data_IF_150216547827
#
_entry.id   IF_150216547827
#
_cell.length_a   1.000
_cell.length_b   1.000
_cell.length_c   1.000
_cell.angle_alpha   90.00
_cell.angle_beta   90.00
_cell.angle_gamma   90.00
#
_symmetry.space_group_name_H-M   'P 1'
#
loop_
_entity.id
_entity.type
_entity.pdbx_description
1 polymer ?
#
# COMPACT_ATOMS: atom_id res chain seq x y z
N UNK A 1 -19.35 -16.03 -14.25
CA UNK A 1 -19.19 -16.01 -12.81
C UNK A 1 -17.83 -16.42 -12.60
N UNK A 2 -17.88 -15.64 -11.52
CA UNK A 2 -16.37 -15.61 -10.47
C UNK A 2 -16.50 -17.27 -10.43
N UNK A 3 -14.43 -17.64 -10.47
CA UNK A 3 -14.29 -19.43 -10.51
C UNK A 3 -14.19 -19.77 -8.59
N UNK A 4 -15.16 -19.97 -8.32
CA UNK A 4 -15.03 -19.97 -6.82
C UNK A 4 -14.10 -21.14 -6.27
N UNK A 5 -13.37 -22.00 -7.30
CA UNK A 5 -12.36 -23.50 -6.80
C UNK A 5 -11.95 -23.50 -8.32
N UNK A 6 -10.22 -23.38 -7.96
CA UNK A 6 -9.61 -24.05 -8.68
C UNK A 6 -9.67 -24.94 -9.57
N UNK A 7 -9.96 -24.91 -10.67
CA UNK A 7 -9.47 -26.05 -11.62
C UNK A 7 -7.94 -26.55 -11.94
N UNK A 8 -8.03 -28.05 -12.20
CA UNK A 8 -6.65 -28.50 -12.54
C UNK A 8 -5.86 -28.21 -13.75
N UNK A 9 -4.74 -27.39 -13.32
CA UNK A 9 -4.05 -26.57 -14.11
C UNK A 9 -4.00 -25.29 -13.81
N UNK A 10 -5.32 -24.87 -13.10
CA UNK A 10 -5.47 -23.09 -13.01
C UNK A 10 -4.02 -22.28 -12.01
N UNK A 11 -3.54 -23.35 -10.89
CA UNK A 11 -2.61 -22.92 -10.13
C UNK A 11 -1.37 -23.54 -10.61
N UNK A 12 0.19 -22.36 -10.36
CA UNK A 12 1.14 -22.54 -10.41
C UNK A 12 1.82 -23.33 -9.22
N UNK A 13 2.69 -24.73 -9.39
CA UNK A 13 2.64 -25.96 -8.88
C UNK A 13 3.21 -25.13 -7.29
N UNK A 14 3.87 -24.04 -7.10
CA UNK A 14 4.26 -23.87 -6.06
C UNK A 14 2.84 -23.40 -5.31
N UNK A 15 2.08 -23.09 -5.59
CA UNK A 15 0.87 -22.69 -4.73
C UNK A 15 -0.18 -23.65 -4.06
N UNK A 16 0.22 -25.43 -4.19
CA UNK A 16 0.16 -25.49 -3.63
C UNK A 16 1.18 -27.16 -3.67
N UNK A 17 2.67 -26.95 -3.38
CA UNK A 17 3.86 -26.99 -2.86
C UNK A 17 3.65 -28.17 -1.38
N UNK A 18 4.39 -28.52 -1.01
CA UNK A 18 4.14 -28.99 0.50
C UNK A 18 5.28 -27.92 0.58
N UNK A 19 5.06 -27.78 2.36
CA UNK A 19 6.17 -26.79 3.51
C UNK A 19 7.31 -26.81 3.05
N UNK A 20 7.67 -27.77 3.41
CA UNK A 20 9.20 -28.37 2.60
C UNK A 20 9.64 -27.90 1.50
N UNK A 21 9.25 -28.04 0.39
CA UNK A 21 9.68 -27.75 -0.92
C UNK A 21 9.92 -26.12 -0.84
N UNK A 22 8.38 -25.25 -0.37
CA UNK A 22 8.51 -24.00 -0.35
C UNK A 22 9.39 -23.22 0.28
N UNK A 23 9.63 -23.51 1.78
CA UNK A 23 10.49 -23.29 2.90
C UNK A 23 12.56 -23.82 2.28
N UNK A 24 12.70 -24.60 1.11
CA UNK A 24 13.80 -25.07 0.88
C UNK A 24 14.22 -24.45 -0.34
N UNK A 25 12.98 -23.68 -1.41
CA UNK A 25 13.10 -22.43 -2.10
C UNK A 25 13.18 -21.40 -2.05
N UNK A 26 12.55 -20.66 -0.39
CA UNK A 26 12.92 -19.80 -0.22
C UNK A 26 14.34 -19.33 0.22
N UNK A 27 14.57 -20.47 0.98
CA UNK A 27 15.94 -19.98 1.51
C UNK A 27 16.95 -19.98 0.24
N UNK A 28 16.70 -20.71 -0.83
CA UNK A 28 17.88 -20.60 -1.77
C UNK A 28 17.51 -19.25 -2.26
N UNK A 29 16.44 -18.52 -2.55
CA UNK A 29 16.28 -17.77 -2.87
C UNK A 29 16.91 -16.43 -1.80
N UNK A 30 16.45 -16.56 -0.49
CA UNK A 30 16.80 -15.81 0.58
C UNK A 30 18.31 -15.41 -0.05
N UNK A 31 19.27 -16.63 0.11
CA UNK A 31 20.80 -16.69 0.14
C UNK A 31 21.36 -15.81 -1.37
N UNK A 32 20.14 -15.80 -2.31
CA UNK A 32 20.76 -15.26 -3.54
C UNK A 32 20.77 -13.53 -3.44
N UNK A 33 19.48 -13.36 -2.69
CA UNK A 33 18.85 -11.92 -2.50
C UNK A 33 19.76 -11.02 -1.45
N UNK A 34 19.93 -11.47 -0.36
CA UNK A 34 21.25 -11.35 0.49
C UNK A 34 22.44 -10.54 -0.24
N UNK A 35 23.25 -12.10 -0.88
CA UNK A 35 24.39 -11.90 -1.35
C UNK A 35 24.36 -10.57 -2.49
N UNK A 36 23.30 -10.45 -3.57
CA UNK A 36 23.05 -9.65 -4.05
C UNK A 36 22.76 -7.90 -3.42
N UNK A 37 22.03 -7.96 -2.62
CA UNK A 37 22.12 -6.54 -1.32
C UNK A 37 23.87 -6.12 -1.71
N UNK A 38 24.20 -7.06 -0.39
CA UNK A 38 25.38 -6.86 -0.51
C UNK A 38 26.49 -6.28 -1.37
N UNK A 39 26.45 -7.20 -2.00
CA UNK A 39 27.65 -6.83 -3.17
C UNK A 39 27.52 -5.82 -4.13
N UNK A 40 26.34 -5.34 -4.38
CA UNK A 40 25.48 -4.36 -5.25
C UNK A 40 25.31 -3.00 -4.40
N UNK A 41 24.26 -3.04 -3.15
CA UNK A 41 24.33 -2.11 -2.69
C UNK A 41 24.87 -1.55 -1.61
N UNK A 42 25.75 -0.49 -1.57
CA UNK A 42 26.90 -0.26 -0.45
C UNK A 42 25.68 0.24 0.52
N UNK A 43 25.03 1.21 0.63
CA UNK A 43 23.37 0.62 2.39
C UNK A 43 23.73 -0.45 3.06
N UNK A 44 23.05 -1.81 2.03
CA UNK A 44 23.40 -3.03 2.74
C UNK A 44 24.75 -3.47 2.75
N UNK A 45 25.78 -3.28 1.76
CA UNK A 45 26.91 -3.61 2.66
C UNK A 45 27.72 -2.69 3.69
N UNK A 46 27.36 -1.69 3.96
CA UNK A 46 27.81 -0.87 5.55
C UNK A 46 26.66 -1.17 6.46
N UNK A 47 25.43 -1.79 6.30
CA UNK A 47 24.67 -2.27 6.95
C UNK A 47 24.86 -3.33 8.04
N UNK A 48 25.21 -4.29 6.65
CA UNK A 48 25.62 -6.00 6.90
C UNK A 48 26.87 -5.76 7.98
N UNK A 49 28.08 -4.83 7.21
CA UNK A 49 29.44 -5.03 8.27
C UNK A 49 29.25 -4.60 9.46
N UNK A 50 28.38 -3.48 9.69
CA UNK A 50 28.39 -2.76 10.95
C UNK A 50 27.71 -3.72 12.23
N UNK A 51 26.17 -4.37 11.14
CA UNK A 51 26.35 -5.54 12.32
C UNK A 51 26.59 -7.00 12.79
N UNK A 52 28.07 -6.66 12.13
CA UNK A 52 28.91 -7.87 12.10
C UNK A 52 28.13 -9.36 11.49
N UNK A 53 27.56 -9.35 10.55
CA UNK A 53 26.92 -10.36 9.61
C UNK A 53 26.94 -10.76 8.61
N UNK A 54 27.56 -11.38 7.76
CA UNK A 54 27.82 -11.39 5.88
C UNK A 54 26.75 -12.33 5.63
N UNK A 55 26.29 -12.29 4.26
CA UNK A 55 25.51 -13.33 4.14
C UNK A 55 25.60 -14.50 3.84
N UNK A 56 26.39 -15.38 3.64
CA UNK A 56 27.16 -16.76 4.23
C UNK A 56 26.92 -17.47 5.77
N UNK A 57 26.18 -16.29 6.28
CA UNK A 57 26.06 -16.59 7.88
C UNK A 57 24.29 -17.15 7.86
N UNK A 58 23.96 -17.24 6.92
CA UNK A 58 22.44 -17.66 6.24
C UNK A 58 22.54 -19.03 6.09
N UNK A 59 22.42 -20.13 7.24
CA UNK A 59 22.29 -21.34 6.99
C UNK A 59 20.83 -22.02 7.05
N UNK A 60 19.90 -21.04 7.69
CA UNK A 60 18.83 -21.68 7.90
C UNK A 60 17.72 -20.62 7.88
N UNK A 61 16.46 -20.53 7.39
CA UNK A 61 15.63 -19.30 7.57
C UNK A 61 14.98 -18.35 9.12
N UNK A 62 15.79 -18.90 9.75
CA UNK A 62 15.87 -18.41 11.28
C UNK A 62 16.62 -17.64 11.34
N UNK A 63 17.95 -17.66 10.65
CA UNK A 63 19.19 -16.82 10.80
C UNK A 63 18.83 -15.21 10.09
N UNK A 64 17.79 -15.02 9.70
CA UNK A 64 17.22 -14.27 8.71
C UNK A 64 16.95 -12.51 10.29
N UNK A 65 16.75 -13.51 11.31
CA UNK A 65 16.76 -12.55 12.35
C UNK A 65 18.23 -11.59 12.89
N UNK A 66 19.33 -12.48 12.51
CA UNK A 66 20.52 -11.57 12.53
C UNK A 66 20.65 -10.67 11.93
N UNK A 67 20.09 -10.37 10.70
CA UNK A 67 20.32 -9.27 9.74
C UNK A 67 19.98 -8.24 9.55
N UNK A 68 20.08 -6.83 9.71
CA UNK A 68 19.94 -5.33 9.97
C UNK A 68 18.59 -4.96 9.37
N UNK A 69 17.73 -4.37 9.99
CA UNK A 69 15.96 -3.85 9.32
C UNK A 69 16.59 -2.93 8.00
N UNK A 70 16.01 -2.90 7.36
CA UNK A 70 15.62 -2.01 6.16
C UNK A 70 14.16 -0.72 6.92
N UNK A 71 14.64 0.79 6.92
CA UNK A 71 13.05 1.20 7.30
C UNK A 71 13.51 2.44 5.96
N UNK A 72 12.30 3.06 6.14
CA UNK A 72 11.77 4.05 5.04
C UNK A 72 12.56 5.04 4.90
N UNK A 73 13.54 5.52 6.02
CA UNK A 73 14.68 6.35 6.03
C UNK A 73 15.83 5.98 4.95
N UNK A 74 15.82 5.16 5.60
CA UNK A 74 16.85 4.59 4.34
C UNK A 74 16.82 4.38 2.82
N UNK A 75 15.68 4.27 1.97
CA UNK A 75 15.05 5.12 0.98
C UNK A 75 15.20 6.22 0.72
N UNK A 76 15.10 7.00 1.54
CA UNK A 76 15.11 8.28 1.71
C UNK A 76 16.77 8.98 1.82
N UNK A 77 17.56 8.71 2.61
CA UNK A 77 19.01 8.52 2.53
C UNK A 77 19.37 8.55 1.29
N UNK A 78 19.19 7.30 0.98
CA UNK A 78 19.75 7.09 -0.55
C UNK A 78 18.96 7.80 -2.05
N UNK A 79 17.90 8.80 -1.62
CA UNK A 79 17.41 8.97 -2.92
C UNK A 79 17.99 9.69 -3.48
N UNK A 80 18.24 9.38 -4.91
CA UNK A 80 16.93 9.12 -5.43
C UNK A 80 17.14 7.34 -6.25
N UNK A 81 18.01 6.99 -6.47
CA UNK A 81 18.64 5.73 -6.78
C UNK A 81 19.78 5.22 -6.37
N UNK A 82 20.25 5.53 -4.73
CA UNK A 82 21.21 4.27 -4.14
C UNK A 82 20.92 3.28 -3.80
N UNK A 83 19.74 2.97 -3.43
CA UNK A 83 19.33 1.83 -3.49
C UNK A 83 18.72 0.34 -4.40
N UNK A 84 19.72 0.95 -5.48
CA UNK A 84 19.64 0.38 -6.85
C UNK A 84 20.58 -0.71 -6.79
N UNK A 85 20.64 -1.86 -7.03
CA UNK A 85 21.09 -3.00 -7.48
C UNK A 85 22.06 -3.42 -8.82
N UNK A 86 21.44 -2.61 -9.36
CA UNK A 86 21.60 -2.65 -11.09
C UNK A 86 21.84 -1.01 -11.74
N UNK A 87 22.81 -0.93 -12.50
CA UNK A 87 22.93 0.26 -13.32
C UNK A 87 21.86 0.52 -13.46
N UNK A 88 21.15 2.34 -13.54
CA UNK A 88 19.96 2.94 -13.80
C UNK A 88 19.38 2.63 -15.21
N UNK A 89 20.20 2.34 -16.31
CA UNK A 89 20.07 2.18 -17.93
C UNK A 89 19.54 0.63 -17.87
N UNK A 90 19.72 -0.23 -16.82
CA UNK A 90 18.98 -1.52 -16.73
C UNK A 90 17.37 -1.87 -15.54
N UNK A 91 17.05 -0.12 -15.57
CA UNK A 91 15.80 -0.26 -15.07
C UNK A 91 14.68 0.92 -15.68
N UNK A 92 13.93 -0.36 -15.67
CA UNK A 92 12.97 0.05 -17.14
C UNK A 92 11.70 0.89 -16.37
N UNK A 93 11.36 0.65 -14.87
CA UNK A 93 10.39 1.61 -14.44
C UNK A 93 10.86 2.25 -13.27
N UNK A 94 10.19 3.25 -12.74
CA UNK A 94 10.29 3.76 -11.90
C UNK A 94 8.65 4.35 -10.86
N UNK A 95 8.72 4.28 -9.67
CA UNK A 95 7.35 4.12 -8.83
C UNK A 95 7.85 5.65 -7.76
N UNK A 96 6.91 6.05 -7.00
CA UNK A 96 7.38 6.62 -6.22
C UNK A 96 6.22 6.85 -4.93
N UNK A 97 6.22 7.10 -3.18
CA UNK A 97 5.50 7.08 -3.11
C UNK A 97 5.41 8.61 -2.38
N UNK A 98 4.54 8.64 -1.27
CA UNK A 98 4.64 9.74 -0.64
C UNK A 98 5.69 9.30 0.67
N UNK A 99 6.78 10.39 0.67
CA UNK A 99 7.92 10.22 1.67
C UNK A 99 7.73 11.44 2.95
N UNK A 100 7.90 11.30 3.97
CA UNK A 100 7.76 11.98 5.00
C UNK A 100 8.13 13.15 5.03
N UNK A 101 9.50 13.52 4.29
CA UNK A 101 9.98 14.93 4.48
C UNK A 101 10.28 15.74 2.99
N UNK A 102 8.66 15.80 2.03
CA UNK A 102 8.61 16.05 0.72
C UNK A 102 9.23 15.74 -0.76
N UNK A 103 10.42 14.76 -0.24
CA UNK A 103 10.98 14.05 -1.16
C UNK A 103 10.55 12.68 -1.39
N UNK A 104 9.64 11.89 -2.48
CA UNK A 104 8.71 10.39 -2.02
C UNK A 104 10.15 9.53 -1.93
N UNK A 105 10.04 8.47 -1.91
CA UNK A 105 10.07 7.33 -1.80
C UNK A 105 10.06 6.95 -3.23
N UNK A 106 11.06 6.61 -3.44
CA UNK A 106 11.47 5.90 -4.93
C UNK A 106 11.55 5.04 -5.09
N UNK A 107 11.72 3.61 -5.89
CA UNK A 107 11.27 2.27 -6.39
C UNK A 107 11.40 2.24 -7.56
N UNK A 108 12.48 1.16 -8.27
CA UNK A 108 12.75 0.62 -9.10
C UNK A 108 12.96 -0.34 -9.52
N UNK A 109 12.19 -1.02 -11.03
CA UNK A 109 12.01 -2.11 -11.66
C UNK A 109 13.16 -2.64 -12.76
N UNK A 110 13.56 -3.12 -12.84
CA UNK A 110 13.76 -4.05 -14.22
C UNK A 110 12.64 -4.88 -14.98
N UNK A 111 13.46 -5.12 -16.42
CA UNK A 111 11.94 -5.73 -17.55
C UNK A 111 11.37 -6.96 -16.44
N UNK A 112 12.08 -7.68 -15.65
CA UNK A 112 11.93 -9.06 -15.09
C UNK A 112 11.04 -8.77 -14.10
N UNK A 113 11.50 -7.75 -13.08
CA UNK A 113 11.08 -7.30 -12.31
C UNK A 113 9.41 -6.71 -12.21
N UNK A 114 9.49 -6.13 -13.48
CA UNK A 114 8.00 -5.98 -14.11
C UNK A 114 7.03 -7.53 -14.45
N UNK A 115 7.73 -8.34 -15.27
CA UNK A 115 7.46 -9.73 -15.58
C UNK A 115 6.86 -10.27 -14.21
N UNK A 116 7.98 -10.73 -13.46
CA UNK A 116 7.45 -10.72 -12.29
C UNK A 116 6.23 -10.56 -11.28
N UNK A 117 6.24 -8.76 -11.18
CA UNK A 117 4.97 -8.11 -10.68
C UNK A 117 3.61 -8.23 -11.33
N UNK A 118 3.80 -8.47 -12.93
CA UNK A 118 2.76 -9.00 -13.85
C UNK A 118 2.58 -9.81 -13.23
N UNK A 119 3.22 -11.16 -12.94
CA UNK A 119 2.80 -12.60 -12.49
C UNK A 119 2.10 -12.61 -11.52
N UNK A 120 2.48 -12.26 -10.36
CA UNK A 120 1.81 -11.89 -8.96
C UNK A 120 0.52 -11.56 -8.98
N UNK A 121 0.43 -10.12 -9.74
CA UNK A 121 -1.14 -9.48 -9.60
C UNK A 121 -1.95 -10.45 -10.71
N UNK A 122 -1.41 -11.26 -11.13
CA UNK A 122 -2.15 -11.91 -12.35
C UNK A 122 -3.14 -13.59 -11.21
N UNK A 123 -1.75 -14.07 -10.32
CA UNK A 123 -1.87 -14.98 -9.30
C UNK A 123 -2.85 -14.08 -8.40
N UNK A 124 -2.97 -12.87 -8.38
CA UNK A 124 -4.21 -12.64 -7.11
C UNK A 124 -5.32 -12.20 -7.97
N UNK A 125 -5.41 -12.08 -9.28
CA UNK A 125 -6.57 -12.06 -9.51
C UNK A 125 -7.16 -13.42 -9.75
N UNK A 126 -6.60 -14.23 -10.52
CA UNK A 126 -7.07 -15.07 -10.39
C UNK A 126 -7.24 -16.18 -9.19
N UNK A 127 -6.67 -15.91 -7.64
CA UNK A 127 -7.04 -16.13 -6.10
C UNK A 127 -8.73 -15.77 -5.71
N UNK A 128 -8.72 -14.26 -6.70
CA UNK A 128 -10.11 -13.81 -6.35
C UNK A 128 -11.03 -14.32 -7.39
N UNK A 129 -10.45 -14.74 -8.24
CA UNK A 129 -12.11 -16.10 -8.98
C UNK A 129 -12.01 -15.21 -10.21
N UNK A 130 -10.81 -14.18 -10.57
CA UNK A 130 -10.78 -13.49 -11.91
C UNK A 130 -10.45 -14.84 -13.08
N UNK A 131 -10.65 -14.48 -14.36
CA UNK A 131 -10.22 -15.23 -15.67
C UNK A 131 -9.96 -14.85 -16.78
N UNK A 132 -9.01 -15.42 -17.69
CA UNK A 132 -8.91 -15.18 -19.22
C UNK A 132 -10.32 -14.69 -19.91
N UNK A 133 -10.72 -13.87 -20.22
CA UNK A 133 -11.97 -12.83 -21.14
C UNK A 133 -12.61 -12.23 -20.05
N UNK A 134 -12.45 -12.08 -18.89
CA UNK A 134 -13.63 -11.19 -17.75
C UNK A 134 -12.67 -9.94 -18.43
N UNK A 135 -13.91 -8.80 -18.17
CA UNK A 135 -13.69 -7.37 -18.04
C UNK A 135 -13.12 -6.96 -16.53
N UNK A 136 -11.92 -5.96 -16.62
CA UNK A 136 -11.72 -5.43 -15.44
C UNK A 136 -11.56 -4.08 -15.12
N UNK A 137 -12.63 -3.80 -14.66
CA UNK A 137 -12.54 -1.92 -14.46
C UNK A 137 -11.54 -1.20 -13.28
N UNK A 138 -10.74 -1.35 -13.53
CA UNK A 138 -8.97 -0.62 -12.82
C UNK A 138 -9.40 1.20 -12.12
N UNK A 139 -9.70 0.72 -11.29
CA UNK A 139 -9.84 2.18 -10.72
C UNK A 139 -9.10 2.93 -9.35
N UNK A 140 -7.93 2.04 -9.64
CA UNK A 140 -6.76 2.66 -8.32
C UNK A 140 -6.34 3.45 -9.83
N UNK A 141 -5.47 5.04 -9.01
CA UNK A 141 -4.94 5.48 -9.98
C UNK A 141 -3.70 5.04 -10.35
N UNK A 142 -3.47 5.89 -12.02
CA UNK A 142 -2.31 5.66 -12.23
C UNK A 142 -1.66 6.20 -12.64
N UNK A 143 0.21 6.13 -12.71
CA UNK A 143 0.84 6.94 -12.68
C UNK A 143 2.14 6.86 -11.49
N UNK A 144 2.76 7.59 -10.75
CA UNK A 144 3.56 6.95 -9.90
C UNK A 144 2.98 6.32 -8.67
N UNK A 145 1.85 6.01 -8.44
CA UNK A 145 1.28 5.37 -7.66
C UNK A 145 1.57 3.74 -8.23
N UNK A 146 1.67 2.76 -7.65
CA UNK A 146 2.16 1.11 -7.81
C UNK A 146 0.53 0.58 -8.37
N UNK A 147 -0.11 1.13 -7.75
CA UNK A 147 -1.54 0.61 -7.86
C UNK A 147 -2.47 0.23 -9.00
N UNK A 148 -2.15 1.46 -9.95
CA UNK A 148 -3.00 1.16 -11.27
C UNK A 148 -2.18 0.82 -12.09
N UNK A 149 -0.71 1.19 -11.99
CA UNK A 149 0.07 0.40 -13.59
C UNK A 149 -0.25 -1.05 -12.80
N UNK A 150 0.14 -1.64 -11.42
CA UNK A 150 0.25 -3.13 -11.22
C UNK A 150 -0.94 -3.80 -11.34
N UNK A 151 -1.98 -3.45 -11.12
CA UNK A 151 -3.57 -4.19 -11.69
C UNK A 151 -3.63 -4.02 -12.98
N UNK A 152 -3.36 -2.94 -14.00
CA UNK A 152 -3.05 -3.13 -15.31
C UNK A 152 -2.30 -4.39 -15.79
N UNK A 153 -1.25 -4.60 -15.43
CA UNK A 153 0.01 -5.41 -15.67
C UNK A 153 -0.28 -6.92 -15.55
N UNK A 154 -1.04 -7.08 -14.21
CA UNK A 154 -1.73 -8.28 -13.79
C UNK A 154 -3.12 -8.70 -14.46
N UNK A 155 -4.14 -7.89 -14.54
CA UNK A 155 -5.39 -7.76 -15.49
C UNK A 155 -4.63 -8.27 -17.08
N UNK A 156 -4.19 -7.44 -17.42
CA UNK A 156 -3.81 -8.09 -18.75
C UNK A 156 -2.92 -8.98 -19.34
N UNK A 157 -2.07 -9.47 -18.32
CA UNK A 157 -1.51 -10.87 -18.15
C UNK A 157 -2.64 -12.14 -17.85
N UNK A 158 -3.54 -11.99 -16.61
CA UNK A 158 -4.30 -12.93 -17.10
C UNK A 158 -5.44 -12.99 -18.17
N UNK A 159 -4.90 -12.26 -19.28
CA UNK A 159 -5.93 -12.36 -20.28
C UNK A 159 -7.18 -11.72 -19.87
N UNK A 160 -7.32 -10.47 -19.11
CA UNK A 160 -8.70 -9.87 -19.05
C UNK A 160 -8.84 -8.83 -20.00
N UNK A 161 -9.72 -8.27 -20.45
CA UNK A 161 -10.13 -7.26 -21.26
C UNK A 161 -9.72 -6.10 -19.76
N UNK A 162 -9.12 -5.02 -20.36
CA UNK A 162 -8.86 -4.20 -19.17
C UNK A 162 -9.51 -2.93 -19.30
N UNK A 163 -10.24 -2.27 -18.53
CA UNK A 163 -10.62 -0.78 -18.49
C UNK A 163 -10.06 -0.19 -17.37
N UNK A 164 -9.04 0.95 -18.27
CA UNK A 164 -8.19 1.46 -17.51
C UNK A 164 -8.36 3.12 -17.18
N UNK A 165 -9.76 2.48 -16.29
CA UNK A 165 -10.21 4.22 -16.00
C UNK A 165 -9.69 5.26 -15.05
N UNK A 166 -8.80 4.70 -13.83
CA UNK A 166 -8.15 5.38 -12.76
C UNK A 166 -9.08 5.70 -12.10
N UNK A 167 -8.46 6.55 -10.77
CA UNK A 167 -9.07 6.82 -9.66
C UNK A 167 -9.39 8.69 -9.93
N UNK A 168 -10.87 8.54 -9.30
CA UNK A 168 -11.63 10.30 -9.79
C UNK A 168 -13.13 10.29 -11.25
N UNK A 169 -13.72 10.72 -11.40
CA UNK A 169 -14.70 11.27 -12.17
C UNK A 169 -15.66 10.05 -11.88
N UNK A 170 -16.45 10.25 -10.77
CA UNK A 170 -17.51 9.28 -10.24
C UNK A 170 -18.47 8.83 -11.08
N UNK A 171 -19.11 9.94 -11.74
CA UNK A 171 -20.60 9.86 -12.36
C UNK A 171 -20.10 8.95 -14.05
N UNK A 172 -18.92 9.44 -14.38
CA UNK A 172 -17.92 8.74 -15.32
C UNK A 172 -17.56 7.17 -15.07
N UNK A 173 -17.30 7.21 -13.78
CA UNK A 173 -17.15 5.61 -13.61
C UNK A 173 -18.49 4.47 -13.33
N UNK A 174 -19.77 4.93 -12.41
CA UNK A 174 -20.96 4.54 -12.79
C UNK A 174 -21.46 4.38 -14.19
N UNK A 175 -21.44 5.48 -15.28
CA UNK A 175 -21.61 5.59 -16.84
C UNK A 175 -21.11 4.28 -17.32
N UNK A 176 -19.68 4.15 -17.13
CA UNK A 176 -18.70 3.20 -17.54
C UNK A 176 -19.11 1.51 -16.98
N UNK A 177 -19.44 1.53 -15.98
CA UNK A 177 -19.74 0.70 -15.06
C UNK A 177 -21.11 0.06 -15.66
N UNK A 178 -22.02 1.07 -15.93
CA UNK A 178 -23.41 0.24 -17.03
C UNK A 178 -23.22 0.09 -18.38
N UNK A 179 -22.21 0.74 -18.82
CA UNK A 179 -22.09 0.20 -20.67
C UNK A 179 -20.92 -0.69 -20.56
N UNK A 180 -20.49 -0.85 -20.26
CA UNK A 180 -19.27 -1.90 -20.73
C UNK A 180 -19.32 -3.04 -19.73
N UNK A 181 -20.02 -3.34 -18.52
CA UNK A 181 -20.65 -4.14 -18.08
C UNK A 181 -19.26 -5.29 -17.62
N UNK A 182 -18.42 -4.56 -16.66
CA UNK A 182 -17.40 -5.99 -16.02
C UNK A 182 -17.83 -6.48 -15.09
N UNK A 183 -16.63 -7.67 -15.41
CA UNK A 183 -16.85 -8.51 -14.30
C UNK A 183 -16.00 -8.66 -12.86
N UNK A 184 -15.48 -7.62 -13.10
CA UNK A 184 -14.25 -7.27 -11.77
C UNK A 184 -14.12 -5.97 -11.52
N UNK A 185 -14.00 -5.25 -10.49
CA UNK A 185 -13.30 -4.20 -10.49
C UNK A 185 -12.44 -3.99 -9.17
N UNK A 186 -11.43 -3.16 -9.56
CA UNK A 186 -10.06 -2.85 -8.66
C UNK A 186 -9.65 -1.42 -8.17
N UNK A 187 -10.60 -1.42 -7.13
CA UNK A 187 -10.73 -0.05 -6.19
C UNK A 187 -10.34 -0.29 -4.73
N UNK A 188 -9.87 1.70 -4.25
CA UNK A 188 -10.03 0.75 -2.59
C UNK A 188 -11.68 1.18 -2.37
N UNK A 189 -11.65 0.56 -1.11
CA UNK A 189 -12.71 0.53 -0.48
C UNK A 189 -13.43 1.34 -0.13
N UNK A 190 -12.84 2.37 0.13
CA UNK A 190 -13.32 4.20 0.50
C UNK A 190 -14.13 4.00 -0.73
N UNK A 191 -12.98 4.11 -2.03
CA UNK A 191 -13.70 4.74 -3.36
C UNK A 191 -15.09 4.14 -3.98
N UNK A 192 -14.94 2.45 -3.69
CA UNK A 192 -16.20 1.61 -4.25
C UNK A 192 -17.32 2.02 -3.44
N UNK A 193 -17.39 2.20 -1.98
CA UNK A 193 -18.59 3.15 -1.42
C UNK A 193 -19.29 4.58 -1.83
N UNK A 194 -18.11 5.57 -2.43
CA UNK A 194 -18.41 6.65 -3.25
C UNK A 194 -19.26 6.19 -4.39
N UNK A 195 -18.69 4.77 -5.35
CA UNK A 195 -19.15 4.61 -6.50
C UNK A 195 -20.84 4.10 -6.27
N UNK A 196 -21.05 3.13 -4.76
CA UNK A 196 -22.28 2.69 -4.61
C UNK A 196 -23.52 4.11 -4.75
N UNK A 197 -22.90 5.05 -4.00
CA UNK A 197 -23.45 5.97 -3.68
C UNK A 197 -23.74 6.96 -5.39
N UNK A 198 -23.02 6.99 -5.82
CA UNK A 198 -23.02 7.18 -7.12
C UNK A 198 -24.38 6.67 -8.07
N UNK A 199 -24.29 5.11 -8.09
CA UNK A 199 -25.29 4.39 -8.40
C UNK A 199 -26.37 5.01 -7.84
N UNK A 200 -26.80 5.02 -6.79
CA UNK A 200 -28.10 5.32 -6.03
C UNK A 200 -28.64 6.92 -6.34
N UNK A 201 -27.51 7.57 -6.60
CA UNK A 201 -27.60 9.04 -6.85
C UNK A 201 -28.33 8.99 -8.56
N UNK A 202 -27.86 8.43 -9.28
CA UNK A 202 -28.47 8.17 -10.60
C UNK A 202 -29.61 7.21 -10.76
N UNK A 203 -30.41 7.03 -9.96
CA UNK A 203 -31.55 6.50 -9.51
C UNK A 203 -31.15 4.63 -9.94
N UNK A 204 -29.78 4.56 -10.10
CA UNK A 204 -29.64 2.98 -10.41
C UNK A 204 -29.23 1.76 -9.40
N UNK A 205 -29.90 0.82 -9.32
CA UNK A 205 -29.58 -0.10 -8.04
C UNK A 205 -28.02 -0.71 -8.71
N UNK A 206 -27.17 -0.40 -7.67
CA UNK A 206 -25.73 -1.61 -7.85
C UNK A 206 -25.59 -2.46 -8.15
N UNK A 207 -26.52 -3.53 -7.68
CA UNK A 207 -26.91 -5.09 -7.58
C UNK A 207 -27.37 -5.26 -9.12
N UNK A 208 -27.93 -4.32 -9.65
CA UNK A 208 -28.17 -4.92 -10.86
C UNK A 208 -26.90 -4.51 -12.52
N UNK A 209 -25.57 -4.09 -11.62
CA UNK A 209 -24.63 -4.02 -12.11
C UNK A 209 -24.17 -5.27 -12.39
N UNK A 210 -23.21 -5.28 -13.55
CA UNK A 210 -22.77 -6.89 -13.96
C UNK A 210 -21.26 -7.12 -12.79
N UNK A 211 -20.57 -6.29 -12.03
CA UNK A 211 -19.43 -6.60 -11.08
C UNK A 211 -20.11 -7.52 -10.46
N UNK A 212 -19.14 -8.46 -10.63
CA UNK A 212 -19.13 -9.99 -9.39
C UNK A 212 -18.07 -10.05 -8.23
N UNK A 213 -16.87 -9.90 -8.65
CA UNK A 213 -15.94 -9.76 -7.78
C UNK A 213 -15.38 -8.21 -7.32
N UNK A 214 -14.98 -7.83 -6.30
CA UNK A 214 -14.52 -6.60 -5.93
C UNK A 214 -13.12 -6.82 -5.26
N UNK A 215 -12.15 -5.89 -6.00
CA UNK A 215 -10.82 -6.58 -5.18
C UNK A 215 -10.13 -5.44 -5.04
N UNK A 216 -10.09 -5.07 -3.37
CA UNK A 216 -9.95 -4.07 -2.50
C UNK A 216 -8.54 -4.04 -1.72
N UNK A 217 -8.19 -3.02 -1.83
CA UNK A 217 -6.73 -2.51 -1.20
C UNK A 217 -6.19 -1.16 -1.24
N UNK A 218 -5.07 -1.01 -0.70
CA UNK A 218 -4.39 0.17 -0.72
C UNK A 218 -4.68 1.06 1.04
N UNK A 219 -5.52 0.50 1.54
CA UNK A 219 -5.78 0.81 2.76
C UNK A 219 -6.72 -0.10 3.54
N UNK A 220 -6.30 -0.09 4.83
CA UNK A 220 -7.03 -0.89 5.93
C UNK A 220 -8.72 -0.73 5.55
N UNK A 221 -9.51 -1.71 5.76
CA UNK A 221 -11.12 -2.08 5.74
C UNK A 221 -11.60 -2.91 7.30
N UNK A 222 -12.69 -2.63 7.10
CA UNK A 222 -13.12 -3.86 8.15
C UNK A 222 -14.20 -5.11 7.55
N UNK A 223 -14.26 -5.91 8.10
CA UNK A 223 -15.38 -6.98 8.08
C UNK A 223 -16.93 -6.36 8.02
N UNK A 224 -17.36 -5.12 8.50
CA UNK A 224 -18.20 -4.77 8.31
C UNK A 224 -18.64 -3.80 7.15
N UNK A 225 -17.11 -3.42 6.50
CA UNK A 225 -17.58 -2.52 5.87
C UNK A 225 -17.23 -3.65 4.61
N UNK A 226 -16.78 -4.73 4.19
CA UNK A 226 -16.95 -6.04 3.24
C UNK A 226 -18.00 -6.33 3.55
N UNK A 227 -19.29 -6.79 4.49
CA UNK A 227 -20.91 -7.13 4.22
C UNK A 227 -21.76 -5.85 3.62
N UNK A 228 -20.97 -4.49 3.90
CA UNK A 228 -21.65 -3.43 3.48
C UNK A 228 -21.45 -3.31 2.06
N UNK A 229 -20.09 -3.19 1.78
CA UNK A 229 -20.11 -3.70 0.23
C UNK A 229 -21.16 -4.60 -0.50
N UNK A 230 -20.82 -5.70 -0.10
CA UNK A 230 -21.56 -7.17 -0.96
C UNK A 230 -23.26 -6.55 -0.51
N UNK A 231 -23.62 -6.61 0.70
CA UNK A 231 -24.97 -6.38 0.43
C UNK A 231 -25.35 -5.20 -0.39
N UNK A 232 -24.44 -4.12 -0.52
CA UNK A 232 -25.39 -3.27 -1.56
C UNK A 232 -24.81 -2.94 -2.87
N UNK A 233 -23.83 -3.56 -3.14
CA UNK A 233 -23.10 -4.30 -4.78
C UNK A 233 -23.39 -5.18 -5.64
N UNK A 234 -23.71 -6.55 -4.30
CA UNK A 234 -24.27 -7.97 -4.65
C UNK A 234 -22.55 -8.42 -5.63
N UNK A 235 -21.66 -8.61 -5.11
CA UNK A 235 -20.49 -8.79 -5.51
C UNK A 235 -19.62 -9.65 -4.48
N UNK A 236 -18.56 -10.13 -4.63
CA UNK A 236 -17.45 -11.00 -3.79
C UNK A 236 -16.97 -10.06 -3.55
N UNK A 237 -16.50 -9.67 -2.55
CA UNK A 237 -15.16 -8.80 -1.84
C UNK A 237 -14.10 -9.34 -1.48
N UNK A 238 -13.01 -9.02 -1.88
CA UNK A 238 -11.65 -9.57 -1.50
C UNK A 238 -10.90 -8.60 -1.17
N UNK A 239 -9.38 -8.87 -0.47
CA UNK A 239 -8.33 -8.13 -0.09
C UNK A 239 -7.16 -8.40 -0.95
N UNK A 240 -6.51 -7.17 -1.26
CA UNK A 240 -5.33 -7.27 -1.54
C UNK A 240 -4.95 -5.96 -0.98
N UNK A 241 -3.14 -6.78 -0.82
CA UNK A 241 -2.42 -5.86 -0.11
C UNK A 241 -0.94 -5.66 -0.77
N UNK A 242 -0.59 -4.98 -0.44
CA UNK A 242 0.89 -4.28 -1.02
C UNK A 242 1.63 -3.30 -0.96
N UNK A 243 2.74 -2.65 -0.73
CA UNK A 243 3.42 -1.26 -0.66
C UNK A 243 4.33 -1.11 -1.62
N UNK A 244 4.93 -0.52 -2.18
CA UNK A 244 6.01 0.42 -3.15
C UNK A 244 7.24 -0.33 -2.73
N UNK A 245 7.66 -0.13 -1.53
CA UNK A 245 9.10 -0.54 -1.46
C UNK A 245 9.12 -2.37 -1.54
N UNK A 246 8.38 -2.84 -1.41
CA UNK A 246 8.06 -4.44 -1.50
C UNK A 246 8.40 -4.82 -2.51
N UNK A 247 7.12 -3.85 -3.61
CA UNK A 247 6.92 -4.35 -5.18
C UNK A 247 5.78 -3.34 -5.66
N UNK A 248 4.57 -3.05 -4.69
CA UNK A 248 2.58 -3.13 -5.04
C UNK A 248 2.00 -3.69 -4.81
N UNK A 249 0.69 -3.31 -5.48
CA UNK A 249 -0.41 -4.67 -5.64
C UNK A 249 0.12 -5.98 -5.51
N UNK A 250 -0.28 -6.89 -4.79
CA UNK A 250 0.19 -8.30 -5.22
C UNK A 250 0.96 -8.53 -4.42
N UNK A 251 1.22 -8.02 -2.96
CA UNK A 251 2.30 -8.70 -2.36
C UNK A 251 2.24 -10.08 -1.66
N UNK A 252 0.12 -9.98 -1.10
CA UNK A 252 -0.55 -11.09 -0.69
C UNK A 252 -2.02 -10.64 -1.35
N UNK A 253 -2.76 -11.42 -1.62
CA UNK A 253 -3.88 -11.28 -2.07
C UNK A 253 -4.99 -12.56 -1.60
N UNK A 254 -6.40 -12.52 -1.03
CA UNK A 254 -7.20 -12.86 0.00
C UNK A 254 -7.78 -14.10 -1.65
N UNK A 255 -8.14 -15.47 -0.96
CA UNK A 255 -8.61 -16.48 -2.03
C UNK A 255 -10.23 -16.58 -1.55
N UNK A 256 -10.90 -16.10 -3.19
CA UNK A 256 -12.80 -16.25 -2.89
C UNK A 256 -12.75 -17.15 -2.23
N UNK A 257 -12.27 -18.73 -2.36
CA UNK A 257 -12.73 -20.03 -1.81
C UNK A 257 -12.87 -19.81 0.12
N UNK A 258 -12.22 -18.80 0.33
CA UNK A 258 -11.95 -18.92 1.79
C UNK A 258 -12.04 -17.65 2.92
N UNK A 259 -12.45 -16.24 2.16
CA UNK A 259 -12.23 -15.27 2.33
C UNK A 259 -11.61 -14.88 3.87
N UNK A 260 -10.51 -15.36 4.08
CA UNK A 260 -10.20 -15.56 5.38
C UNK A 260 -8.53 -15.09 5.66
N UNK A 261 -8.58 -13.75 4.69
CA UNK A 261 -7.06 -12.28 4.73
C UNK A 261 -6.33 -12.95 4.02
N UNK A 262 -5.66 -11.84 3.57
CA UNK A 262 -4.53 -11.99 2.06
C UNK A 262 -3.69 -13.10 2.35
N UNK A 263 -3.96 -14.25 1.36
CA UNK A 263 -2.64 -15.30 1.12
C UNK A 263 -1.16 -14.34 0.75
N UNK A 264 0.27 -14.76 1.49
CA UNK A 264 1.39 -14.07 1.21
C UNK A 264 1.79 -14.81 0.12
N UNK A 265 2.30 -14.31 -1.14
CA UNK A 265 2.90 -15.01 -2.20
C UNK A 265 4.32 -15.04 -1.57
N UNK A 266 4.29 -15.50 -0.59
CA UNK A 266 6.11 -15.84 0.21
C UNK A 266 6.92 -16.58 -0.27
N UNK A 267 6.86 -17.38 -1.94
CA UNK A 267 7.93 -17.32 -2.56
C UNK A 267 8.34 -16.35 -3.29
N UNK A 268 8.32 -15.44 -3.30
CA UNK A 268 8.40 -13.95 -3.63
C UNK A 268 8.75 -12.92 -2.58
N UNK A 269 8.23 -12.74 -1.64
CA UNK A 269 8.36 -12.28 -0.57
C UNK A 269 8.02 -12.53 1.01
N UNK A 270 9.52 -12.70 1.83
CA UNK A 270 9.69 -13.45 2.97
C UNK A 270 8.81 -12.61 4.26
N UNK A 271 7.72 -13.38 5.28
CA UNK A 271 7.20 -12.28 5.62
C UNK A 271 8.04 -12.62 6.94
N UNK A 272 7.72 -11.91 7.44
CA UNK A 272 8.28 -11.93 9.93
C UNK A 272 6.99 -10.97 10.45
N UNK A 273 7.02 -11.48 11.43
CA UNK A 273 5.89 -10.53 12.26
C UNK A 273 7.23 -9.93 13.65
N UNK A 274 7.59 -8.99 13.88
CA UNK A 274 8.30 -8.44 14.90
C UNK A 274 7.74 -8.25 16.11
N UNK A 275 7.90 -7.78 16.99
CA UNK A 275 7.76 -6.56 18.21
C UNK A 275 8.08 -5.13 17.77
N UNK A 276 7.42 -4.27 17.77
CA UNK A 276 7.46 -3.01 17.32
C UNK A 276 8.91 -2.14 17.75
N UNK A 277 8.61 -2.26 18.82
CA UNK A 277 9.39 -1.89 20.36
C UNK A 277 11.05 -2.78 19.95
N UNK A 278 10.81 -3.66 20.38
CA UNK A 278 12.40 -4.05 20.44
C UNK A 278 12.88 -4.76 19.27
N UNK A 279 12.13 -5.43 18.13
CA UNK A 279 12.55 -5.93 17.15
C UNK A 279 12.66 -7.11 17.03
N UNK A 280 12.41 -8.06 18.48
CA UNK A 280 12.08 -9.54 18.54
C UNK A 280 11.29 -10.01 17.15
N UNK A 281 12.01 -11.23 16.72
CA UNK A 281 10.63 -11.85 16.18
C UNK A 281 9.85 -12.48 16.79
N UNK A 282 8.59 -12.81 16.54
CA UNK A 282 7.47 -12.94 17.22
C UNK A 282 6.88 -14.50 16.67
N UNK A 283 6.25 -15.80 17.03
CA UNK A 283 5.75 -16.36 15.99
C UNK A 283 4.77 -16.38 15.84
N UNK A 284 4.72 -17.16 14.58
CA UNK A 284 3.05 -17.33 13.58
C UNK A 284 2.02 -17.22 15.18
N UNK A 285 0.85 -16.39 14.58
CA UNK A 285 -0.07 -16.01 15.33
C UNK A 285 0.28 -14.90 16.69
N UNK A 286 0.94 -14.85 16.68
CA UNK A 286 1.70 -13.14 17.55
C UNK A 286 0.82 -12.02 16.56
N UNK A 287 0.58 -11.05 17.38
CA UNK A 287 0.66 -9.81 16.86
C UNK A 287 1.51 -8.67 17.08
N UNK A 288 1.75 -8.06 16.15
CA UNK A 288 2.91 -7.48 15.94
C UNK A 288 2.98 -6.63 14.16
N UNK A 289 4.40 -5.76 13.89
CA UNK A 289 4.88 -5.49 13.02
C UNK A 289 4.94 -6.40 11.43
N UNK A 290 4.68 -5.95 10.54
CA UNK A 290 4.92 -7.09 9.77
C UNK A 290 6.14 -6.32 8.92
N UNK A 291 7.27 -7.31 8.21
CA UNK A 291 8.32 -7.26 7.89
C UNK A 291 8.50 -8.20 6.69
N UNK A 292 9.44 -7.49 5.58
CA UNK A 292 9.39 -8.29 4.28
C UNK A 292 10.85 -8.36 3.60
N UNK A 293 11.10 -9.02 3.48
CA UNK A 293 12.67 -9.29 2.28
C UNK A 293 11.91 -10.24 1.02
N UNK A 294 12.33 -9.27 0.26
CA UNK A 294 12.45 -9.43 -1.64
C UNK A 294 13.04 -10.78 -1.86
N UNK A 295 12.56 -11.96 -2.03
CA UNK A 295 13.31 -13.16 -2.78
C UNK A 295 13.76 -13.16 -4.55
N UNK A 296 13.02 -12.19 -4.98
CA UNK A 296 13.30 -12.44 -6.59
C UNK A 296 13.51 -10.81 -7.03
N UNK A 297 13.54 -10.31 -6.51
CA UNK A 297 13.85 -8.78 -7.02
C UNK A 297 15.28 -8.38 -7.37
N UNK A 298 15.33 -7.73 -8.53
CA UNK A 298 16.70 -7.40 -9.29
C UNK A 298 17.18 -6.20 -9.00
N UNK A 299 16.05 -5.30 -9.37
CA UNK A 299 16.69 -4.00 -9.08
C UNK A 299 16.89 -2.62 -7.82
N UNK A 300 15.85 -3.24 -6.80
CA UNK A 300 15.45 -3.19 -5.73
C UNK A 300 15.61 -3.87 -5.11
N UNK A 301 16.76 -4.75 -4.37
CA UNK A 301 16.06 -6.07 -3.59
C UNK A 301 16.35 -5.24 -2.21
N UNK A 302 15.33 -5.93 -1.11
CA UNK A 302 14.92 -5.06 -0.52
C UNK A 302 14.72 -6.63 1.14
N UNK A 303 15.72 -5.86 2.18
CA UNK A 303 16.38 -6.98 3.36
C UNK A 303 15.25 -6.38 4.37
N UNK A 304 14.45 -7.49 5.33
CA UNK A 304 13.79 -6.74 6.05
C UNK A 304 13.54 -5.57 6.44
N UNK A 305 12.93 -5.14 5.73
CA UNK A 305 11.74 -4.08 5.20
C UNK A 305 10.65 -3.78 6.25
N UNK A 306 11.01 -2.98 7.37
CA UNK A 306 9.74 -2.87 8.20
C UNK A 306 8.69 -2.02 7.97
N UNK A 307 7.52 -2.57 7.61
CA UNK A 307 6.36 -1.98 7.05
C UNK A 307 5.69 -0.98 7.52
N UNK A 308 5.97 -1.16 8.83
CA UNK A 308 5.03 -0.36 9.86
C UNK A 308 3.34 -1.16 10.22
N UNK A 309 3.31 -1.80 9.43
CA UNK A 309 1.50 -2.63 9.22
C UNK A 309 1.56 -3.67 10.66
N UNK A 310 1.00 -3.05 11.26
CA UNK A 310 0.43 -4.17 12.54
C UNK A 310 -0.77 -5.25 11.93
N UNK A 311 -0.33 -6.23 12.05
CA UNK A 311 -0.95 -7.82 12.09
C UNK A 311 -0.24 -8.91 12.61
N UNK A 312 -0.56 -10.07 12.26
CA UNK A 312 -0.25 -11.38 12.60
C UNK A 312 -0.34 -12.24 11.11
N UNK A 313 0.60 -13.64 11.40
CA UNK A 313 0.77 -14.18 10.34
C UNK A 313 0.05 -15.48 10.76
N UNK A 314 -0.95 -16.31 9.75
CA UNK A 314 -1.91 -17.21 10.07
C UNK A 314 -1.43 -18.42 9.06
N UNK A 315 -1.89 -19.35 9.72
CA UNK A 315 -1.56 -21.01 8.98
C UNK A 315 -1.97 -20.93 7.61
N UNK A 316 -1.53 -21.55 6.58
CA UNK A 316 -1.88 -21.50 5.39
C UNK A 316 -3.68 -22.34 5.17
N UNK A 317 -4.24 -22.40 4.39
CA UNK A 317 -5.66 -22.83 3.76
C UNK A 317 -6.02 -22.84 2.92
N UNK A 318 -5.72 -21.80 1.53
CA UNK A 318 -6.89 -22.17 0.48
C UNK A 318 -5.40 -22.52 -0.54
N UNK A 319 -4.19 -21.95 0.10
CA UNK A 319 -2.92 -22.43 -0.54
C UNK A 319 -1.85 -22.54 0.55
N UNK A 320 -0.59 -23.52 0.29
CA UNK A 320 0.52 -23.76 1.08
C UNK A 320 1.03 -22.77 1.61
N UNK A 321 0.70 -21.41 1.45
CA UNK A 321 1.34 -20.54 1.59
C UNK A 321 0.58 -19.72 3.51
N UNK A 322 1.14 -18.44 4.03
CA UNK A 322 0.79 -18.44 5.03
C UNK A 322 -0.20 -17.28 4.98
N UNK A 323 -1.23 -17.08 5.67
CA UNK A 323 -1.92 -15.96 5.56
C UNK A 323 -1.51 -14.48 6.40
N UNK A 324 -1.76 -13.22 6.18
CA UNK A 324 -2.04 -12.12 6.84
C UNK A 324 -3.28 -12.11 7.46
N UNK A 325 -3.38 -11.43 9.27
CA UNK A 325 -4.79 -10.86 9.30
C UNK A 325 -5.01 -9.81 8.65
N UNK A 326 -6.39 -9.09 8.54
CA UNK A 326 -6.50 -7.44 8.44
C UNK A 326 -5.28 -6.52 9.40
N UNK A 327 -4.99 -5.74 8.51
CA UNK A 327 -4.34 -4.78 8.92
C UNK A 327 -5.08 -4.00 9.96
N UNK A 328 -4.38 -3.98 11.60
CA UNK A 328 -4.81 -3.27 12.90
C UNK A 328 -4.58 -1.99 13.01
N UNK A 329 -3.67 -1.39 12.50
CA UNK A 329 -3.39 -0.27 12.74
C UNK A 329 -1.77 -0.43 12.29
N UNK A 330 -1.64 0.79 12.54
CA UNK A 330 0.58 1.13 11.97
C UNK A 330 0.89 1.63 13.63
N UNK A 331 2.54 0.86 13.21
CA UNK A 331 3.60 1.48 14.50
C UNK A 331 4.22 2.57 13.83
N UNK A 332 3.81 3.64 13.53
CA UNK A 332 4.13 5.76 12.87
C UNK A 332 2.66 6.41 12.99
N UNK A 333 3.22 7.04 12.51
CA UNK A 333 2.25 8.33 12.56
C UNK A 333 1.56 8.86 11.17
N UNK A 334 1.96 7.59 9.93
CA UNK A 334 1.19 7.79 8.86
C UNK A 334 0.01 7.67 8.86
N UNK A 335 -0.85 8.05 8.52
CA UNK A 335 -2.43 8.32 7.96
C UNK A 335 -2.76 7.93 6.39
N UNK A 336 -3.75 7.24 6.23
CA UNK A 336 -4.23 6.73 4.79
C UNK A 336 -5.04 7.45 4.83
N UNK A 337 -5.44 8.40 4.10
CA UNK A 337 -6.61 9.55 3.09
C UNK A 337 -6.90 9.19 2.05
N UNK A 338 -8.48 8.12 1.95
CA UNK A 338 -8.36 7.41 0.46
C UNK A 338 -7.41 7.57 -0.24
N UNK A 339 -7.00 6.06 0.26
CA UNK A 339 -5.76 5.22 -0.22
C UNK A 339 -3.97 5.70 -0.49
N UNK A 340 -4.09 7.30 -0.05
CA UNK A 340 -3.44 8.25 -0.38
C UNK A 340 -2.58 8.09 1.14
N UNK A 341 -1.15 8.01 1.19
CA UNK A 341 -0.19 7.91 2.23
C UNK A 341 0.17 8.85 2.46
N UNK A 342 -0.25 10.04 4.01
CA UNK A 342 -0.24 11.07 4.24
C UNK A 342 1.00 11.27 5.60
N UNK A 343 2.11 11.55 5.85
CA UNK A 343 2.97 11.39 6.77
C UNK A 343 2.17 12.89 7.31
N UNK A 344 2.15 13.33 8.76
CA UNK A 344 2.13 14.96 9.48
C UNK A 344 3.16 16.10 8.83
N UNK A 345 4.54 15.53 8.96
CA UNK A 345 5.91 16.00 8.59
C UNK A 345 5.85 16.57 7.19
N UNK A 346 5.01 15.72 6.02
CA UNK A 346 4.84 16.37 5.04
C UNK A 346 4.16 17.68 4.67
N UNK A 347 3.14 18.11 6.10
CA UNK A 347 2.36 19.10 6.00
C UNK A 347 2.81 20.25 6.35
N UNK A 348 3.69 19.65 7.75
CA UNK A 348 5.14 20.60 8.18
C UNK A 348 5.72 21.24 7.63
N UNK A 349 6.30 20.91 6.46
CA UNK A 349 7.12 21.04 5.58
C UNK A 349 6.65 22.03 4.51
N UNK A 350 5.49 21.57 4.06
CA UNK A 350 4.34 22.77 2.98
C UNK A 350 4.07 23.96 4.02
N UNK A 351 4.11 23.99 5.10
CA UNK A 351 3.62 25.28 6.14
C UNK A 351 4.84 25.70 6.07
N UNK A 352 5.84 25.19 6.58
CA UNK A 352 7.11 26.13 7.03
C UNK A 352 7.46 27.04 5.20
N UNK A 353 6.99 26.36 4.40
CA UNK A 353 8.00 27.04 3.05
C UNK A 353 6.84 28.63 2.91
N UNK A 354 5.72 28.46 3.38
CA UNK A 354 4.17 29.62 3.77
C UNK A 354 5.30 30.89 4.54
N UNK A 355 5.91 31.64 4.23
CA UNK A 355 6.48 32.23 5.07
C UNK A 355 6.07 33.20 5.93
N UNK A 356 4.46 33.84 5.69
CA UNK A 356 3.65 34.44 6.55
C UNK A 356 3.00 32.86 7.74
N UNK A 357 3.03 31.94 7.29
CA UNK A 357 2.84 31.26 8.33
C UNK A 357 3.71 30.38 9.42
N UNK A 358 3.38 29.96 10.55
CA UNK A 358 4.04 29.81 11.39
C UNK A 358 4.12 28.23 11.56
N UNK A 359 5.26 28.08 12.57
CA UNK A 359 5.24 26.04 11.82
C UNK A 359 4.24 25.59 13.22
N UNK A 360 3.71 26.34 13.52
CA UNK A 360 1.77 25.56 14.41
C UNK A 360 0.92 25.38 12.90
N UNK A 361 0.98 23.93 13.58
CA UNK A 361 0.02 23.09 12.72
C UNK A 361 -0.89 21.85 13.25
N UNK A 362 -1.54 21.63 12.83
CA UNK A 362 -2.56 20.28 13.64
C UNK A 362 -3.35 19.71 12.67
N UNK A 363 -3.40 18.34 11.95
CA UNK A 363 -4.35 17.50 11.79
C UNK A 363 -5.72 17.38 12.04
N UNK A 364 -6.87 17.59 11.56
CA UNK A 364 -8.05 17.16 12.05
C UNK A 364 -8.40 15.70 11.23
N UNK A 365 -8.64 15.07 11.10
CA UNK A 365 -9.22 13.72 10.68
C UNK A 365 -10.47 13.39 10.95
N UNK A 366 -11.66 13.71 9.78
CA UNK A 366 -13.22 13.16 9.89
C UNK A 366 -13.26 12.18 8.84
N UNK A 367 -14.47 11.64 9.43
CA UNK A 367 -15.30 10.47 8.31
C UNK A 367 -16.77 11.80 8.25
N UNK A 368 -16.94 12.22 7.22
CA UNK A 368 -18.09 12.07 6.78
C UNK A 368 -19.19 12.00 5.71
N UNK A 369 -20.10 11.05 6.45
CA UNK A 369 -20.19 9.65 5.41
C UNK A 369 -19.58 8.95 5.44
N UNK A 370 -18.99 8.52 3.72
CA UNK A 370 -17.93 7.11 3.93
C UNK A 370 -16.66 7.86 3.72
N UNK A 371 -16.58 9.22 3.57
CA UNK A 371 -15.20 9.57 3.18
C UNK A 371 -14.57 10.48 3.94
N UNK A 372 -12.87 9.46 4.37
CA UNK A 372 -12.35 10.60 5.02
C UNK A 372 -11.61 11.97 4.82
N UNK A 373 -11.55 13.15 5.76
CA UNK A 373 -11.91 14.34 5.40
C UNK A 373 -10.71 14.82 5.86
N UNK A 374 -9.43 15.79 5.75
CA UNK A 374 -8.42 16.37 6.38
C UNK A 374 -8.75 17.80 6.61
N UNK A 375 -8.70 18.34 7.80
CA UNK A 375 -8.58 20.03 8.14
C UNK A 375 -7.33 20.05 8.44
N UNK A 376 -6.45 20.59 7.84
CA UNK A 376 -5.41 21.42 8.26
C UNK A 376 -5.26 23.04 8.90
N UNK A 377 -5.18 22.77 10.08
CA UNK A 377 -5.24 23.73 10.91
C UNK A 377 -3.46 24.61 10.94
N UNK A 378 -3.13 25.84 10.35
CA UNK A 378 -1.98 26.55 11.14
C UNK A 378 -2.64 28.04 11.55
N UNK A 379 -1.09 28.65 11.92
CA UNK A 379 -1.21 29.72 12.08
C UNK A 379 -0.47 30.46 11.44
N UNK A 380 -1.25 31.89 11.32
CA UNK A 380 -0.33 33.23 11.13
C UNK A 380 1.27 33.37 12.24
N UNK A 381 2.51 33.77 11.46
CA UNK A 381 3.14 34.66 12.81
C UNK A 381 2.71 35.88 13.10
N UNK A 382 2.93 36.33 14.42
CA UNK A 382 2.92 37.79 14.76
C UNK A 382 2.90 38.43 13.65
N UNK A 383 4.00 38.67 13.55
CA UNK A 383 4.34 39.67 12.02
C UNK A 383 3.80 39.90 11.03
N UNK A 384 2.78 38.67 10.76
CA UNK A 384 1.63 38.63 9.63
C UNK A 384 0.11 38.53 9.81
N UNK A 385 0.27 39.18 11.10
CA UNK A 385 -1.49 38.87 11.59
C UNK A 385 -2.52 39.55 10.60
N UNK A 386 -2.11 40.82 9.66
CA UNK A 386 -2.99 41.36 8.64
C UNK A 386 -3.00 40.56 7.74
N UNK A 387 -2.18 39.46 7.31
CA UNK A 387 -2.04 38.72 5.89
C UNK A 387 -3.95 38.18 5.41
N UNK A 388 -4.23 38.03 4.45
CA UNK A 388 -4.86 37.20 3.60
C UNK A 388 -5.28 36.06 4.33
N UNK A 389 -5.91 35.59 5.06
CA UNK A 389 -5.57 34.16 5.59
C UNK A 389 -6.64 33.55 5.01
N UNK A 390 -7.22 33.70 3.90
CA UNK A 390 -8.29 32.94 3.01
C UNK A 390 -7.39 32.52 1.62
N UNK A 391 -7.11 33.40 0.99
CA UNK A 391 -5.82 33.37 0.01
C UNK A 391 -4.58 32.67 0.25
N UNK A 392 -4.08 33.10 1.80
CA UNK A 392 -3.01 31.96 2.23
C UNK A 392 -3.26 30.59 2.23
N UNK A 393 -4.45 30.05 3.37
CA UNK A 393 -5.10 28.82 3.39
C UNK A 393 -5.63 28.07 2.21
N UNK A 394 -6.28 28.78 1.05
CA UNK A 394 -6.33 28.53 -0.37
C UNK A 394 -5.00 28.20 -1.20
N UNK A 395 -3.61 29.19 -1.25
CA UNK A 395 -2.37 28.40 -1.77
C UNK A 395 -1.72 27.32 -0.96
N UNK A 396 -1.79 27.22 0.03
CA UNK A 396 -1.56 26.22 0.92
C UNK A 396 -2.09 25.00 0.40
N UNK A 397 -3.68 24.73 0.24
CA UNK A 397 -4.82 23.74 -0.31
C UNK A 397 -4.33 23.31 -1.64
N UNK A 398 -3.80 23.74 -2.22
CA UNK A 398 -3.67 23.75 -3.72
C UNK A 398 -1.93 23.16 -3.37
N UNK A 399 -1.31 23.28 -2.90
CA UNK A 399 0.37 23.10 -2.73
C UNK A 399 0.23 21.81 -2.51
N UNK A 400 -0.87 21.45 -0.83
CA UNK A 400 -0.47 19.95 -0.83
C UNK A 400 -1.66 18.87 -1.34
N UNK A 401 -2.32 19.46 -2.34
CA UNK A 401 -3.25 18.84 -3.60
C UNK A 401 -1.75 18.46 -4.58
N UNK A 402 -0.85 19.25 -4.49
CA UNK A 402 -0.32 19.57 -6.29
C UNK A 402 0.95 18.08 -5.69
N UNK A 403 1.39 18.87 -4.61
CA UNK A 403 2.35 17.60 -3.87
C UNK A 403 2.56 16.53 -3.15
N UNK A 404 1.29 16.65 -2.46
CA UNK A 404 1.13 14.90 -1.41
C UNK A 404 -0.05 14.13 -1.90
N UNK A 405 -1.17 15.19 -2.99
CA UNK A 405 -2.24 14.17 -3.78
C UNK A 405 -3.68 13.98 -3.05
N UNK A 406 -3.59 14.90 -1.54
CA UNK A 406 -5.02 14.57 -0.94
C UNK A 406 -5.66 16.02 -0.84
N UNK A 407 -6.75 15.75 -0.81
CA UNK A 407 -7.73 17.22 -1.07
C UNK A 407 -7.95 17.57 0.80
N UNK A 408 -7.85 18.50 0.72
CA UNK A 408 -7.63 19.12 2.53
C UNK A 408 -8.69 20.23 2.62
N UNK A 409 -9.30 21.09 3.79
CA UNK A 409 -9.59 21.73 4.05
C UNK A 409 -8.27 22.70 5.10
N UNK A 410 -8.14 23.48 4.61
CA UNK A 410 -7.38 24.58 5.25
C UNK A 410 -8.02 25.96 5.96
N UNK A 411 -7.57 25.69 7.68
CA UNK A 411 -8.17 26.96 8.08
C UNK A 411 -6.76 27.58 8.33
N UNK A 412 -6.82 28.68 8.18
CA UNK A 412 -5.66 29.79 8.83
C UNK A 412 -5.98 30.59 9.66
N UNK A 413 -5.42 30.10 11.33
CA UNK A 413 -6.29 31.10 12.87
C UNK A 413 -4.50 32.35 12.61
N UNK A 414 -5.00 32.89 13.64
CA UNK A 414 -4.64 33.88 14.50
C UNK A 414 -3.21 33.50 15.20
N UNK A 415 -2.33 33.96 15.76
CA UNK A 415 -1.08 33.74 16.71
C UNK A 415 -1.51 33.15 17.85
N UNK A 416 -1.29 31.99 18.71
CA UNK A 416 -1.97 31.46 19.45
C UNK A 416 -3.19 30.73 19.58
N UNK A 417 -4.10 30.18 18.27
CA UNK A 417 -5.39 29.72 17.85
C UNK A 417 -5.26 28.18 17.90
N UNK A 418 -4.34 27.85 17.98
CA UNK A 418 -4.02 26.26 18.55
C UNK A 418 -3.58 26.04 19.31
N UNK A 419 -4.46 25.33 20.59
CA UNK A 419 -3.80 24.71 21.80
C UNK A 419 -2.68 24.15 22.00
N UNK A 420 -1.64 24.85 22.63
CA UNK A 420 -0.64 24.34 22.94
C UNK A 420 -0.47 23.36 23.88
N UNK A 421 0.68 22.31 23.82
CA UNK A 421 0.76 20.95 25.18
C UNK A 421 1.86 22.37 25.84
N UNK A 422 1.83 22.08 27.14
CA UNK A 422 2.67 22.98 27.91
C UNK A 422 3.67 22.33 28.45
N UNK A 423 3.01 20.96 28.26
CA UNK A 423 4.02 19.66 28.85
C UNK A 423 4.31 18.89 27.68
N UNK A 424 5.35 18.29 27.09
CA UNK A 424 4.70 16.85 25.91
C UNK A 424 5.09 17.12 24.63
N UNK A 425 4.82 16.14 23.78
CA UNK A 425 5.25 16.55 22.32
C UNK A 425 3.89 17.46 22.01
N UNK A 426 4.08 18.24 20.92
CA UNK A 426 2.69 18.99 20.15
C UNK A 426 1.66 17.92 19.42
N UNK A 427 0.73 17.65 19.85
CA UNK A 427 -0.71 17.05 19.12
C UNK A 427 -0.60 17.43 17.68
N UNK A 428 -0.25 17.07 16.91
CA UNK A 428 -0.32 17.27 15.44
C UNK A 428 -0.92 16.79 15.06
N UNK A 429 -2.07 15.55 15.16
CA UNK A 429 -2.98 14.49 14.69
C UNK A 429 -4.13 14.56 15.60
N UNK A 430 -5.18 14.88 14.99
CA UNK A 430 -6.49 14.42 15.76
C UNK A 430 -7.22 13.77 15.10
N UNK A 431 -7.06 12.12 14.92
CA UNK A 431 -7.78 11.26 14.37
C UNK A 431 -9.45 11.25 15.40
N UNK A 432 -10.13 11.40 14.54
CA UNK A 432 -11.73 11.24 14.98
C UNK A 432 -12.63 10.48 14.21
N UNK A 433 -12.13 9.50 13.23
CA UNK A 433 -12.68 8.61 12.37
C UNK A 433 -13.12 7.65 13.30
N UNK A 434 -14.25 7.11 13.17
CA UNK A 434 -14.87 5.57 13.87
C UNK A 434 -13.76 4.81 13.91
N UNK A 435 -13.63 4.21 14.97
CA UNK A 435 -12.59 3.16 15.41
C UNK A 435 -13.46 1.89 15.15
#
# INVERSE_FOLDING_TARGET
MPVKRPAPGDLEAIETASRDEISALQLQRLRATLRHAYDRVPHYRRAFDVQGVHPDDLKQLADLSRFPFTAKKDLRDNYPFGMFAVPREQVARLHASSGTTGKPTVVGYTLKDIDTWAELVARSIRASGGRPGDLVHVSYGYGLFTGGLGAHYGAERVGCTVIPMSGGQTEKQVQLLCDFRPDIIMVTPSYMQVIIEEFVRQGLDPRESSLKVGIFGAEPWTEAMRQEIEGRAGLDAVDIYGLSEVMGPGVANECIESKDGPVIWEDHFYPEIIDPETGEVLPDGAEGELVFTSLTKEALPIVRYRTRDLTRLLPPTARSFRRMSKIVGRSDDMLIIRGVNLFPTQIEELVLQEGPLSGQYQLVVTREGLLDEVEVRCEVQPAHAGVDRVALGARLQQRIKTLIGVNTTVSVGLPDSIERTLVGKARRVIDRRPK
#
